data_IF_999527285942
#
_entry.id   IF_999527285942
#
_cell.length_a   1.000
_cell.length_b   1.000
_cell.length_c   1.000
_cell.angle_alpha   90.00
_cell.angle_beta   90.00
_cell.angle_gamma   90.00
#
_symmetry.space_group_name_H-M   'P 1'
#
loop_
_entity.id
_entity.type
_entity.pdbx_description
1 polymer ?
#
# COMPACT_ATOMS: atom_id res chain seq x y z
N UNK A 1 -19.79 -23.86 16.58
CA UNK A 1 -18.61 -24.27 16.60
C UNK A 1 -17.18 -23.32 16.12
N UNK A 2 -16.83 -22.53 16.86
CA UNK A 2 -15.44 -22.45 16.54
C UNK A 2 -14.70 -22.60 18.32
N UNK A 3 -14.38 -23.93 17.89
CA UNK A 3 -13.48 -24.45 18.63
C UNK A 3 -12.15 -23.68 19.06
N UNK A 4 -11.19 -23.53 20.10
CA UNK A 4 -9.85 -23.43 20.58
C UNK A 4 -8.58 -23.23 19.39
N UNK A 5 -8.41 -22.26 19.84
CA UNK A 5 -7.13 -21.53 19.19
C UNK A 5 -5.84 -22.51 18.93
N UNK A 6 -6.47 -24.04 18.91
CA UNK A 6 -4.91 -24.83 19.33
C UNK A 6 -5.73 -26.23 18.08
N UNK A 7 -6.46 -25.91 16.99
CA UNK A 7 -7.02 -26.29 15.94
C UNK A 7 -6.50 -26.09 14.44
N UNK A 8 -6.13 -25.28 14.29
CA UNK A 8 -5.57 -25.48 12.85
C UNK A 8 -5.50 -26.51 11.87
N UNK A 9 -6.56 -26.59 11.38
CA UNK A 9 -6.66 -27.93 10.51
C UNK A 9 -6.00 -27.47 9.17
N UNK A 10 -4.91 -28.71 8.36
CA UNK A 10 -4.13 -28.52 7.78
C UNK A 10 -4.70 -28.00 6.48
N UNK A 11 -5.89 -28.14 6.35
CA UNK A 11 -6.61 -27.41 5.29
C UNK A 11 -6.95 -25.67 5.14
N UNK A 12 -6.59 -25.27 6.13
CA UNK A 12 -6.66 -23.43 6.25
C UNK A 12 -5.43 -22.90 6.24
N UNK A 13 -4.70 -23.80 6.28
CA UNK A 13 -2.96 -23.13 5.88
C UNK A 13 -2.42 -22.90 4.71
N UNK A 14 -3.95 -23.14 3.47
CA UNK A 14 -3.49 -23.41 2.12
C UNK A 14 -4.62 -22.06 1.30
N UNK A 15 -6.02 -21.73 2.21
CA UNK A 15 -6.43 -21.02 1.30
C UNK A 15 -5.96 -19.67 0.79
N UNK A 16 -6.21 -19.27 -0.66
CA UNK A 16 -5.73 -18.13 -1.21
C UNK A 16 -6.76 -16.90 -0.01
N UNK A 17 -5.67 -15.46 -0.38
CA UNK A 17 -5.93 -14.42 0.22
C UNK A 17 -7.44 -13.92 -0.17
N UNK A 18 -7.49 -13.81 -1.46
CA UNK A 18 -8.59 -13.63 -2.25
C UNK A 18 -10.19 -13.88 -1.69
N UNK A 19 -10.03 -15.25 -1.55
CA UNK A 19 -11.07 -16.55 -0.53
C UNK A 19 -11.08 -16.17 0.96
N UNK A 20 -10.19 -15.57 1.51
CA UNK A 20 -10.45 -15.56 2.75
C UNK A 20 -11.68 -13.59 3.24
N UNK A 21 -11.17 -12.80 1.90
CA UNK A 21 -11.73 -12.16 1.81
C UNK A 21 -13.20 -11.65 1.71
N UNK A 22 -13.12 -12.71 0.27
CA UNK A 22 -14.65 -13.54 0.13
C UNK A 22 -15.43 -13.91 1.23
N UNK A 23 -14.86 -14.44 2.14
CA UNK A 23 -15.50 -14.85 3.61
C UNK A 23 -15.97 -13.36 4.23
N UNK A 24 -14.99 -12.43 4.28
CA UNK A 24 -14.92 -11.62 4.92
C UNK A 24 -15.61 -10.75 4.92
N UNK A 25 -16.14 -10.57 3.48
CA UNK A 25 -17.22 -9.77 2.91
C UNK A 25 -18.56 -9.82 3.13
N UNK A 26 -19.08 -10.88 3.89
CA UNK A 26 -20.36 -11.33 3.98
C UNK A 26 -20.64 -10.34 4.99
N UNK A 27 -21.66 -9.73 4.47
CA UNK A 27 -22.53 -8.89 5.74
C UNK A 27 -21.52 -7.11 5.38
N UNK A 28 -20.13 -7.00 5.24
CA UNK A 28 -20.22 -5.82 4.85
C UNK A 28 -21.01 -4.99 3.93
N UNK A 29 -20.94 -3.28 4.35
CA UNK A 29 -21.23 -2.26 3.66
C UNK A 29 -20.59 -2.13 2.92
N UNK A 30 -19.24 -1.58 2.99
CA UNK A 30 -18.09 -1.51 1.87
C UNK A 30 -16.99 -3.13 1.53
N UNK A 31 -17.25 -3.27 0.54
CA UNK A 31 -16.39 -4.51 0.21
C UNK A 31 -15.04 -4.09 0.33
N UNK A 32 -14.50 -5.34 0.92
CA UNK A 32 -12.77 -5.93 1.17
C UNK A 32 -12.31 -5.92 -0.46
N UNK A 33 -10.88 -5.07 -0.47
CA UNK A 33 -10.77 -5.99 -1.43
C UNK A 33 -8.86 -6.36 -0.77
N UNK A 34 -8.47 -7.73 -1.57
CA UNK A 34 -6.71 -8.06 -1.44
C UNK A 34 -6.51 -7.91 -2.41
N UNK A 35 -5.34 -6.58 -2.75
CA UNK A 35 -4.57 -6.55 -4.29
C UNK A 35 -3.32 -6.83 -3.66
N UNK A 36 -2.11 -6.32 -5.06
CA UNK A 36 -0.91 -6.69 -5.99
C UNK A 36 -1.00 -5.18 -6.27
N UNK A 37 0.63 -4.53 -6.45
CA UNK A 37 0.86 -4.01 -7.32
C UNK A 37 1.68 -5.40 -8.23
N UNK A 38 1.55 -5.24 -9.53
CA UNK A 38 2.26 -5.86 -11.07
C UNK A 38 3.03 -4.93 -11.93
N UNK A 39 4.15 -5.48 -12.33
CA UNK A 39 4.68 -5.05 -13.99
C UNK A 39 3.96 -5.50 -14.90
N UNK A 40 4.02 -5.25 -15.98
CA UNK A 40 3.20 -5.97 -16.79
C UNK A 40 4.58 -7.13 -17.82
N UNK A 41 5.56 -7.41 -17.92
CA UNK A 41 7.07 -8.10 -17.73
C UNK A 41 6.54 -8.96 -17.04
N UNK A 42 5.96 -8.91 -15.59
CA UNK A 42 6.17 -10.04 -14.93
C UNK A 42 5.27 -10.89 -15.23
N UNK A 43 4.06 -11.04 -16.00
CA UNK A 43 2.88 -11.52 -16.52
C UNK A 43 3.58 -12.66 -17.83
N UNK A 44 4.81 -12.32 -17.60
CA UNK A 44 5.17 -13.43 -18.72
C UNK A 44 5.65 -14.77 -17.87
N UNK A 45 6.18 -14.26 -16.55
CA UNK A 45 6.63 -15.77 -15.94
C UNK A 45 4.90 -16.55 -14.91
N UNK A 46 4.91 -17.77 -15.85
CA UNK A 46 3.45 -18.53 -15.44
C UNK A 46 3.41 -18.77 -14.04
N UNK A 47 4.31 -18.57 -13.03
CA UNK A 47 4.05 -18.89 -11.27
C UNK A 47 3.66 -17.20 -11.21
N UNK A 48 4.27 -16.67 -11.64
CA UNK A 48 4.42 -15.39 -11.25
C UNK A 48 2.75 -15.05 -11.21
N UNK A 49 2.25 -14.85 -12.22
CA UNK A 49 1.10 -14.99 -13.10
C UNK A 49 -0.33 -15.77 -11.72
N UNK A 50 0.73 -17.15 -12.01
CA UNK A 50 -0.65 -17.82 -10.88
C UNK A 50 -0.87 -17.72 -9.65
N UNK A 51 0.23 -17.32 -9.39
CA UNK A 51 -0.05 -16.82 -7.59
C UNK A 51 -0.79 -15.51 -7.33
N UNK A 52 -0.65 -14.47 -8.40
CA UNK A 52 -0.78 -13.18 -8.69
C UNK A 52 -2.97 -13.42 -8.93
N UNK A 53 -2.80 -14.32 -9.56
CA UNK A 53 -4.41 -14.79 -10.26
C UNK A 53 -4.56 -15.40 -8.66
N UNK A 54 -3.91 -16.28 -8.50
CA UNK A 54 -4.82 -17.44 -7.02
C UNK A 54 -5.27 -16.57 -6.02
N UNK A 55 -4.67 -15.26 -5.41
CA UNK A 55 -4.49 -14.74 -4.35
C UNK A 55 -4.96 -13.58 -4.53
N UNK A 56 -5.05 -13.01 -5.04
CA UNK A 56 -5.77 -11.20 -5.15
C UNK A 56 -6.78 -11.15 -5.70
N UNK A 57 -7.91 -10.16 -5.65
CA UNK A 57 -9.07 -9.74 -6.53
C UNK A 57 -9.14 -8.77 -7.21
N UNK A 58 -7.37 -8.03 -7.35
CA UNK A 58 -7.75 -6.52 -7.29
C UNK A 58 -5.94 -6.03 -7.85
N UNK A 59 -5.37 -5.81 -8.70
CA UNK A 59 -4.33 -5.12 -8.70
C UNK A 59 -4.07 -3.32 -9.12
N UNK A 60 -3.29 -3.26 -9.25
CA UNK A 60 -2.66 -1.79 -9.27
C UNK A 60 -1.30 -1.91 -10.53
N UNK A 61 -0.96 -0.99 -11.00
CA UNK A 61 0.14 -0.83 -12.30
C UNK A 61 1.13 -0.16 -11.34
N UNK A 62 1.55 -0.70 -11.26
CA UNK A 62 3.39 -0.42 -10.35
C UNK A 62 3.38 0.78 -10.99
N UNK A 63 4.21 1.19 -12.49
CA UNK A 63 4.09 1.97 -12.68
C UNK A 63 3.45 2.76 -13.73
N UNK A 64 2.81 2.05 -14.65
CA UNK A 64 2.40 1.94 -16.14
C UNK A 64 0.62 3.00 -16.01
N UNK A 65 0.28 3.42 -14.88
CA UNK A 65 -0.45 4.36 -14.85
C UNK A 65 0.49 5.97 -14.70
N UNK A 66 1.18 5.67 -14.01
CA UNK A 66 1.87 7.13 -13.98
C UNK A 66 2.48 8.17 -14.80
N UNK A 67 2.19 9.25 -14.75
CA UNK A 67 2.33 10.15 -15.54
C UNK A 67 3.43 10.04 -17.01
N UNK A 68 4.61 10.08 -16.63
CA UNK A 68 5.94 10.18 -17.37
C UNK A 68 5.86 8.83 -18.02
N UNK A 69 5.06 7.29 -16.66
CA UNK A 69 5.50 6.01 -18.14
C UNK A 69 4.56 6.30 -18.81
N UNK A 70 3.51 6.78 -18.95
CA UNK A 70 2.32 6.97 -19.71
C UNK A 70 2.71 7.63 -21.53
N UNK A 71 4.14 8.78 -21.38
CA UNK A 71 4.21 9.28 -22.76
C UNK A 71 5.63 8.78 -23.33
N UNK A 72 5.60 8.54 -24.80
CA UNK A 72 6.34 8.16 -25.45
C UNK A 72 6.89 9.15 -25.92
N UNK A 73 7.99 9.11 -26.47
CA UNK A 73 8.65 10.22 -26.82
C UNK A 73 8.91 9.52 -28.76
N UNK A 74 8.58 10.71 -29.55
CA UNK A 74 8.73 9.85 -30.77
C UNK A 74 10.23 11.13 -31.50
N UNK A 75 10.14 10.48 -32.68
CA UNK A 75 11.57 10.81 -33.12
C UNK A 75 11.88 12.45 -33.61
N UNK A 76 10.43 13.21 -33.70
CA UNK A 76 10.60 14.89 -33.38
C UNK A 76 10.44 15.85 -32.00
N UNK A 77 10.76 14.37 -31.31
CA UNK A 77 10.74 14.92 -29.37
C UNK A 77 9.27 15.12 -29.15
N UNK A 78 8.27 15.35 -29.65
CA UNK A 78 6.56 15.21 -28.83
C UNK A 78 6.73 13.79 -28.52
N UNK A 79 5.84 14.37 -27.38
CA UNK A 79 5.26 13.60 -26.06
C UNK A 79 3.81 13.13 -26.62
N UNK A 80 3.67 11.96 -26.79
CA UNK A 80 2.14 11.08 -27.20
C UNK A 80 2.13 9.77 -26.07
N UNK A 81 0.50 9.77 -25.52
CA UNK A 81 0.16 8.64 -24.83
C UNK A 81 0.29 7.36 -25.81
N UNK A 82 0.93 6.43 -24.57
CA UNK A 82 1.62 5.01 -24.92
C UNK A 82 0.35 4.17 -23.55
N UNK A 83 -0.24 3.73 -23.78
CA UNK A 83 -1.10 2.86 -23.15
C UNK A 83 -1.00 1.42 -23.11
N UNK A 84 0.11 0.71 -24.16
CA UNK A 84 0.26 -0.28 -24.12
C UNK A 84 0.96 -1.29 -23.37
N UNK A 85 1.55 -0.86 -22.62
CA UNK A 85 2.13 -1.51 -21.44
C UNK A 85 0.78 -1.48 -20.25
N UNK A 86 -0.02 -0.35 -19.94
CA UNK A 86 -1.33 -0.15 -19.40
C UNK A 86 -2.18 -1.37 -19.22
N UNK A 87 -2.49 -1.18 -20.66
CA UNK A 87 -3.74 -2.19 -21.64
C UNK A 87 -3.40 -3.68 -21.08
N UNK A 88 -1.77 -3.79 -21.17
CA UNK A 88 -1.16 -5.38 -20.78
C UNK A 88 -1.76 -5.62 -19.65
N UNK A 89 -1.62 -4.92 -18.81
CA UNK A 89 -2.09 -5.73 -17.04
C UNK A 89 -3.45 -5.66 -16.85
N UNK A 90 -4.42 -4.37 -17.61
CA UNK A 90 -5.55 -3.98 -17.59
C UNK A 90 -6.54 -5.44 -17.88
N UNK A 91 -6.09 -5.53 -19.79
CA UNK A 91 -6.62 -6.75 -20.09
C UNK A 91 -6.38 -8.20 -19.74
N UNK A 92 -5.34 -7.81 -18.66
CA UNK A 92 -5.04 -9.15 -17.82
C UNK A 92 -5.72 -9.74 -16.45
N UNK A 93 -6.05 -8.59 -16.15
CA UNK A 93 -6.88 -8.31 -14.84
C UNK A 93 -8.25 -8.69 -15.33
N UNK A 94 -8.81 -8.08 -16.23
CA UNK A 94 -10.11 -8.28 -16.37
C UNK A 94 -10.76 -9.35 -17.02
N UNK A 95 -9.42 -10.41 -17.69
CA UNK A 95 -9.68 -11.81 -18.10
C UNK A 95 -9.81 -13.01 -16.52
N UNK A 96 -9.17 -12.23 -15.77
CA UNK A 96 -9.08 -12.89 -14.70
C UNK A 96 -10.25 -12.61 -13.77
N UNK A 97 -10.87 -11.74 -13.94
CA UNK A 97 -12.19 -11.06 -13.44
C UNK A 97 -11.71 -10.51 -11.97
N UNK A 98 -10.35 -9.94 -12.26
CA UNK A 98 -9.77 -9.23 -11.19
C UNK A 98 -10.29 -7.22 -11.04
N UNK A 99 -10.16 -6.79 -10.68
CA UNK A 99 -10.26 -5.24 -10.45
C UNK A 99 -9.24 -4.62 -10.70
N UNK A 100 -9.29 -3.23 -11.11
CA UNK A 100 -7.95 -2.76 -11.43
C UNK A 100 -7.89 -1.30 -10.59
N UNK A 101 -7.12 -0.89 -10.17
CA UNK A 101 -6.85 0.60 -9.45
C UNK A 101 -5.33 0.99 -10.29
N UNK A 102 -6.01 2.44 -10.78
CA UNK A 102 -4.79 3.59 -11.45
C UNK A 102 -4.32 4.37 -10.40
N UNK A 103 -2.80 3.94 -10.28
CA UNK A 103 -2.00 4.70 -9.34
C UNK A 103 -1.06 5.25 -10.95
N UNK A 104 -0.56 6.58 -10.82
CA UNK A 104 -1.40 7.69 -10.17
C UNK A 104 -1.75 9.09 -11.19
N UNK A 105 -2.52 9.30 -11.23
CA UNK A 105 -3.14 10.49 -11.83
C UNK A 105 -2.39 11.60 -11.47
N UNK A 106 -1.99 12.06 -10.48
CA UNK A 106 -1.12 13.89 -10.13
C UNK A 106 -0.11 13.34 -8.94
N UNK A 107 1.10 13.12 -9.25
CA UNK A 107 2.26 12.93 -8.38
C UNK A 107 3.65 13.64 -8.83
N UNK A 108 4.35 14.52 -7.90
CA UNK A 108 5.48 15.00 -8.72
C UNK A 108 6.88 14.71 -8.88
N UNK A 109 6.40 13.11 -8.43
CA UNK A 109 7.92 11.92 -8.68
C UNK A 109 8.16 11.51 -9.98
N UNK A 110 6.93 11.17 -10.66
CA UNK A 110 6.67 10.45 -11.91
C UNK A 110 5.97 11.23 -12.97
N UNK A 111 5.94 12.51 -12.84
CA UNK A 111 5.73 13.33 -13.94
C UNK A 111 6.98 14.19 -15.14
N UNK A 112 6.09 15.17 -16.02
CA UNK A 112 6.95 14.89 -17.12
C UNK A 112 7.96 16.12 -16.74
N UNK A 113 9.49 16.04 -17.17
CA UNK A 113 10.25 16.92 -16.54
C UNK A 113 9.73 18.22 -16.68
N UNK A 114 9.38 18.81 -17.96
CA UNK A 114 9.45 20.18 -18.20
C UNK A 114 7.90 20.90 -17.71
N UNK A 115 7.12 20.46 -16.74
CA UNK A 115 6.20 20.69 -16.00
C UNK A 115 7.00 21.77 -14.66
N UNK A 116 8.69 21.77 -14.87
CA UNK A 116 9.31 22.62 -13.72
C UNK A 116 9.26 24.05 -14.27
N UNK A 117 9.35 23.92 -15.89
CA UNK A 117 9.40 25.32 -16.45
C UNK A 117 8.30 25.35 -16.89
N UNK A 118 7.19 25.01 -17.17
CA UNK A 118 6.02 25.08 -17.86
C UNK A 118 5.25 26.20 -16.48
N UNK A 119 4.98 27.80 -17.90
CA UNK A 119 3.97 28.28 -17.43
C UNK A 119 2.86 28.17 -16.74
N UNK A 120 2.25 28.89 -15.63
CA UNK A 120 0.99 28.57 -14.82
C UNK A 120 -0.12 27.62 -15.81
N UNK A 121 -0.82 28.39 -16.86
CA UNK A 121 -1.61 28.52 -18.02
C UNK A 121 -1.61 27.06 -18.60
N UNK A 122 -0.31 26.69 -18.62
CA UNK A 122 0.06 25.37 -19.78
C UNK A 122 0.26 24.29 -18.53
N UNK A 123 0.74 24.49 -17.78
CA UNK A 123 0.64 23.47 -16.53
C UNK A 123 -1.00 22.73 -15.85
N UNK A 124 -1.40 24.01 -15.85
CA UNK A 124 -2.89 23.56 -15.80
C UNK A 124 -3.61 22.56 -16.97
N UNK A 125 -3.36 23.53 -18.02
CA UNK A 125 -4.25 22.52 -19.14
C UNK A 125 -3.58 21.13 -18.88
N UNK A 126 -2.22 20.62 -19.13
CA UNK A 126 -1.69 19.75 -19.43
C UNK A 126 -2.28 18.62 -18.09
N UNK A 127 -2.18 19.07 -16.46
CA UNK A 127 -2.58 18.18 -15.86
C UNK A 127 -3.96 17.61 -16.05
N UNK A 128 -4.98 18.74 -16.40
CA UNK A 128 -6.10 18.03 -16.69
C UNK A 128 -6.39 17.77 -17.89
N UNK A 129 -5.84 17.86 -19.05
CA UNK A 129 -5.81 16.62 -20.28
C UNK A 129 -5.45 15.68 -20.09
N UNK A 130 -4.06 15.18 -19.15
CA UNK A 130 -3.73 14.12 -18.50
C UNK A 130 -4.81 13.48 -18.10
N UNK A 131 -5.34 13.69 -16.49
CA UNK A 131 -6.37 13.13 -15.81
C UNK A 131 -7.55 12.90 -17.06
N UNK A 132 -8.19 13.66 -17.89
CA UNK A 132 -9.38 13.51 -18.99
C UNK A 132 -8.26 12.39 -19.93
N UNK A 133 -7.75 12.53 -20.12
CA UNK A 133 -6.95 11.32 -21.49
C UNK A 133 -6.70 9.93 -21.01
N UNK A 134 -6.45 9.96 -19.34
CA UNK A 134 -6.20 8.54 -18.84
C UNK A 134 -7.35 7.95 -18.73
N UNK A 135 -8.19 8.70 -18.00
CA UNK A 135 -9.73 8.09 -17.30
C UNK A 135 -9.89 7.96 -18.46
N UNK A 136 -10.19 8.10 -19.51
CA UNK A 136 -10.95 8.24 -20.73
C UNK A 136 -11.05 6.64 -21.51
N UNK A 137 -9.59 7.07 -21.42
CA UNK A 137 -9.00 5.69 -22.73
C UNK A 137 -9.34 4.35 -21.00
N UNK A 138 -9.08 4.53 -19.84
CA UNK A 138 -9.29 3.39 -18.83
C UNK A 138 -10.82 2.78 -18.63
N UNK A 139 -12.03 4.10 -19.32
CA UNK A 139 -13.31 4.17 -18.80
C UNK A 139 -13.56 2.43 -18.74
N UNK A 140 -14.79 2.36 -17.83
CA UNK A 140 -14.94 0.94 -17.22
C UNK A 140 -14.26 -0.39 -17.18
N UNK A 141 -13.04 0.37 -17.20
CA UNK A 141 -11.93 -0.93 -16.90
C UNK A 141 -11.43 -1.03 -15.91
N UNK A 142 -10.87 0.54 -15.24
CA UNK A 142 -10.57 0.80 -13.93
C UNK A 142 -11.28 1.57 -12.99
N UNK A 143 -11.46 0.95 -12.04
CA UNK A 143 -12.51 1.37 -10.68
C UNK A 143 -12.57 2.13 -9.57
N UNK A 144 -10.95 2.18 -9.72
CA UNK A 144 -10.50 3.54 -8.79
C UNK A 144 -9.31 4.14 -9.40
N UNK A 145 -9.25 5.40 -8.37
CA UNK A 145 -8.09 5.89 -8.93
C UNK A 145 -7.28 6.89 -7.77
N UNK A 146 -6.04 6.46 -7.23
CA UNK A 146 -5.22 7.45 -6.61
C UNK A 146 -5.48 8.88 -7.27
N UNK A 147 -5.87 9.70 -7.41
CA UNK A 147 -6.34 11.11 -8.12
C UNK A 147 -4.85 11.56 -7.57
N UNK A 148 -4.55 12.48 -6.30
CA UNK A 148 -3.15 12.71 -6.05
C UNK A 148 -2.77 12.15 -5.38
N UNK A 149 -1.70 11.84 -5.39
CA UNK A 149 -0.38 11.24 -4.52
C UNK A 149 0.66 11.82 -4.28
N UNK A 150 0.75 11.70 -2.63
CA UNK A 150 1.65 12.57 -1.69
C UNK A 150 1.70 14.13 -1.65
N UNK A 151 0.57 14.82 -1.50
CA UNK A 151 0.28 16.21 -1.51
C UNK A 151 1.01 16.74 -0.10
N UNK A 152 1.58 15.66 0.34
CA UNK A 152 2.14 16.00 1.65
C UNK A 152 3.67 16.04 1.86
N UNK A 153 4.20 17.09 2.75
CA UNK A 153 5.67 17.30 3.05
C UNK A 153 5.95 15.90 3.89
N UNK A 154 7.07 15.28 3.29
CA UNK A 154 7.59 13.78 4.11
C UNK A 154 8.00 14.02 5.30
N UNK A 155 8.13 15.40 5.72
CA UNK A 155 8.73 16.06 7.61
C UNK A 155 7.65 15.70 8.05
N UNK A 156 7.68 16.13 9.60
CA UNK A 156 6.63 16.07 10.60
C UNK A 156 6.34 17.67 11.14
N UNK A 157 5.90 18.49 9.87
CA UNK A 157 5.69 19.42 9.71
C UNK A 157 3.99 19.43 9.35
N UNK A 158 3.11 18.29 8.62
CA UNK A 158 1.93 18.76 7.78
C UNK A 158 1.91 19.40 6.79
N UNK A 159 2.52 20.22 6.01
CA UNK A 159 2.33 21.02 4.97
C UNK A 159 2.45 20.19 3.54
N UNK A 160 1.87 20.77 2.70
CA UNK A 160 2.09 20.43 1.53
C UNK A 160 3.38 20.58 0.85
N UNK A 161 3.50 19.82 0.46
CA UNK A 161 4.61 19.35 -0.46
C UNK A 161 4.75 20.55 -1.21
N UNK A 162 6.59 21.26 -1.72
CA UNK A 162 6.94 22.17 -2.47
C UNK A 162 7.34 21.31 -3.45
N UNK A 163 5.97 21.35 -4.71
CA UNK A 163 6.17 20.54 -5.74
C UNK A 163 5.69 21.88 -7.28
N UNK A 164 6.25 21.68 -8.62
CA UNK A 164 5.59 22.42 -9.48
C UNK A 164 4.14 22.91 -9.61
N UNK A 165 2.89 21.96 -9.31
CA UNK A 165 1.49 21.90 -8.94
C UNK A 165 1.24 23.05 -7.90
N UNK A 166 2.11 22.60 -6.56
CA UNK A 166 1.87 23.58 -5.86
C UNK A 166 1.89 25.24 -5.74
N UNK A 167 3.35 25.24 -5.75
CA UNK A 167 3.94 26.75 -6.46
C UNK A 167 3.30 27.55 -7.61
N UNK A 168 3.23 26.64 -9.00
CA UNK A 168 2.22 27.49 -10.10
C UNK A 168 1.00 27.61 -9.47
N UNK A 169 0.06 26.01 -9.52
CA UNK A 169 -1.39 26.05 -9.70
C UNK A 169 -1.83 26.82 -8.03
N UNK A 170 -1.11 26.88 -7.04
CA UNK A 170 -1.75 26.93 -5.75
C UNK A 170 -2.44 25.91 -4.67
N UNK A 171 -2.62 25.75 -3.85
CA UNK A 171 -2.82 24.43 -3.21
C UNK A 171 -4.25 23.99 -3.35
N UNK A 172 -5.59 24.70 -4.53
CA UNK A 172 -6.57 24.15 -4.78
C UNK A 172 -6.66 23.65 -6.04
N UNK A 173 -5.55 23.03 -6.63
CA UNK A 173 -5.07 22.25 -7.58
C UNK A 173 -5.87 20.32 -7.14
N UNK A 174 -5.74 20.50 -5.59
CA UNK A 174 -6.10 18.87 -5.55
C UNK A 174 -7.69 19.16 -5.04
N UNK A 175 -8.58 20.02 -5.44
CA UNK A 175 -9.18 20.25 -5.53
C UNK A 175 -9.67 20.34 -6.99
N UNK A 176 -8.91 20.77 -7.80
CA UNK A 176 -9.49 20.67 -9.20
C UNK A 176 -9.33 19.26 -9.77
N UNK A 177 -7.98 18.64 -9.48
CA UNK A 177 -7.77 17.41 -9.58
C UNK A 177 -9.03 16.31 -9.54
N UNK A 178 -9.74 16.26 -8.36
CA UNK A 178 -10.57 15.33 -7.95
C UNK A 178 -11.96 15.75 -9.01
N UNK A 179 -12.32 17.07 -9.12
CA UNK A 179 -13.17 17.71 -9.77
C UNK A 179 -12.82 17.33 -11.57
N UNK A 180 -11.95 17.47 -11.94
CA UNK A 180 -11.99 16.93 -12.98
C UNK A 180 -11.80 15.41 -13.19
N UNK A 181 -11.17 14.58 -12.36
CA UNK A 181 -11.59 12.95 -12.48
C UNK A 181 -13.13 12.33 -11.77
N UNK A 182 -13.83 13.40 -11.33
CA UNK A 182 -14.96 13.04 -10.90
C UNK A 182 -16.19 13.42 -12.52
N UNK A 183 -15.96 14.13 -12.80
CA UNK A 183 -16.43 14.74 -14.23
C UNK A 183 -16.14 13.50 -15.40
N UNK A 184 -14.78 13.28 -15.32
CA UNK A 184 -14.45 12.27 -16.54
C UNK A 184 -15.19 10.84 -16.61
N UNK A 185 -15.31 10.19 -15.22
CA UNK A 185 -16.13 9.08 -14.52
C UNK A 185 -16.75 9.39 -13.52
N UNK A 186 -17.79 9.65 -13.39
CA UNK A 186 -18.68 9.80 -12.03
C UNK A 186 -18.64 8.55 -11.30
N UNK A 187 -18.55 7.61 -11.60
CA UNK A 187 -18.51 6.34 -10.95
C UNK A 187 -17.07 5.60 -9.99
N UNK A 188 -16.01 6.34 -10.80
CA UNK A 188 -14.72 5.50 -10.24
C UNK A 188 -14.80 6.37 -8.81
N UNK A 189 -14.12 5.36 -8.07
CA UNK A 189 -13.52 5.49 -6.32
C UNK A 189 -12.25 6.37 -6.78
N UNK A 190 -12.52 7.88 -5.90
CA UNK A 190 -11.41 8.68 -6.02
C UNK A 190 -10.68 8.87 -4.77
N UNK A 191 -9.16 8.55 -5.19
CA UNK A 191 -8.83 8.17 -3.43
C UNK A 191 -7.27 9.35 -3.24
N UNK A 192 -7.22 10.30 -2.47
CA UNK A 192 -6.01 10.59 -1.61
C UNK A 192 -5.15 9.81 -1.29
N UNK A 193 -4.02 9.59 -2.02
CA UNK A 193 -2.91 8.56 -1.48
C UNK A 193 -1.97 9.34 -0.63
N UNK A 194 -1.40 8.95 0.40
CA UNK A 194 -0.39 9.15 1.32
C UNK A 194 0.57 8.46 1.63
N UNK A 195 2.09 8.72 2.31
CA UNK A 195 3.15 7.89 2.67
C UNK A 195 2.66 8.47 3.93
N UNK A 196 3.44 7.82 5.15
CA UNK A 196 3.46 8.26 6.38
C UNK A 196 2.55 8.46 7.53
N UNK A 197 0.83 8.62 6.93
CA UNK A 197 -0.09 8.71 7.38
C UNK A 197 -1.00 7.71 7.82
N UNK A 198 0.07 6.32 8.48
CA UNK A 198 -0.92 5.73 8.87
C UNK A 198 -1.53 5.68 10.64
N UNK A 199 -0.97 6.54 11.28
CA UNK A 199 -0.93 6.43 12.61
C UNK A 199 -1.53 8.12 13.18
N UNK A 200 -2.35 7.84 13.71
CA UNK A 200 -3.28 8.92 14.14
C UNK A 200 -2.78 9.17 16.04
N UNK A 201 -2.49 10.09 16.12
CA UNK A 201 -2.03 10.95 17.94
C UNK A 201 -1.13 9.61 18.55
N UNK A 202 -0.22 9.76 17.70
CA UNK A 202 1.18 9.10 18.29
C UNK A 202 2.47 10.17 19.05
N UNK A 203 2.66 10.22 20.24
CA UNK A 203 3.67 10.80 21.15
C UNK A 203 4.28 11.56 19.87
N UNK A 204 5.12 12.80 20.45
CA UNK A 204 6.29 13.58 20.16
C UNK A 204 6.03 14.41 18.80
N UNK A 205 4.47 14.15 18.14
CA UNK A 205 4.16 15.35 16.87
C UNK A 205 4.60 14.06 15.95
N UNK A 206 4.70 12.90 15.85
CA UNK A 206 4.79 11.69 15.36
C UNK A 206 3.53 11.52 14.13
N UNK A 207 2.26 12.26 14.57
CA UNK A 207 0.99 11.88 14.16
C UNK A 207 0.76 13.61 13.11
N UNK A 208 1.77 13.81 12.63
CA UNK A 208 1.27 15.51 12.10
C UNK A 208 1.29 15.28 10.87
N UNK A 209 1.76 14.41 10.04
CA UNK A 209 1.24 14.28 8.75
C UNK A 209 0.24 13.13 8.78
N UNK A 210 -0.23 12.57 9.63
CA UNK A 210 -1.24 11.63 9.46
C UNK A 210 -2.82 12.71 9.84
N UNK A 211 -2.72 13.36 10.48
CA UNK A 211 -3.30 14.86 11.38
C UNK A 211 -3.69 15.43 9.94
N UNK A 212 -2.20 16.22 9.59
CA UNK A 212 -2.87 17.01 8.06
C UNK A 212 -3.33 16.47 6.96
N UNK A 213 -2.92 15.45 6.53
CA UNK A 213 -3.78 14.63 6.25
C UNK A 213 -5.26 14.21 6.10
N UNK A 214 -5.93 14.02 7.34
CA UNK A 214 -6.85 14.49 8.05
C UNK A 214 -7.55 15.53 8.02
N UNK A 215 -6.74 16.10 8.37
CA UNK A 215 -7.51 17.84 8.19
C UNK A 215 -7.87 18.13 6.47
N UNK A 216 -6.84 17.83 5.87
CA UNK A 216 -6.70 17.94 3.95
C UNK A 216 -8.17 17.34 3.45
N UNK A 217 -8.67 16.03 3.85
CA UNK A 217 -9.59 15.49 3.95
C UNK A 217 -11.00 16.01 4.26
N UNK A 218 -10.73 16.44 5.22
CA UNK A 218 -12.07 16.87 5.86
C UNK A 218 -12.72 18.08 4.94
N UNK A 219 -11.27 19.17 4.92
CA UNK A 219 -11.34 20.61 4.41
C UNK A 219 -12.04 20.21 2.73
N UNK A 220 -11.19 19.20 2.12
CA UNK A 220 -11.81 18.62 1.04
C UNK A 220 -13.28 18.33 0.84
N UNK A 221 -13.63 18.04 1.73
CA UNK A 221 -15.24 17.42 1.78
C UNK A 221 -16.05 18.65 2.12
N UNK A 222 -15.55 19.41 2.96
CA UNK A 222 -16.27 20.23 3.14
C UNK A 222 -16.44 22.00 1.91
N UNK A 223 -15.69 21.51 1.21
CA UNK A 223 -15.47 21.95 -0.26
C UNK A 223 -16.21 21.70 -1.68
N UNK A 224 -17.07 20.62 -1.10
CA UNK A 224 -17.91 19.74 -2.25
C UNK A 224 -17.30 19.14 -2.93
N UNK A 225 -15.44 18.18 -2.77
CA UNK A 225 -15.07 18.08 -3.60
C UNK A 225 -14.92 15.83 -3.28
N UNK A 226 -14.80 15.90 -4.94
CA UNK A 226 -15.39 14.17 -4.67
C UNK A 226 -14.48 13.60 -4.39
N UNK A 227 -13.87 12.97 -2.72
CA UNK A 227 -13.20 12.15 -2.27
C UNK A 227 -14.00 11.23 -2.14
N UNK A 228 -14.01 9.71 -2.19
CA UNK A 228 -14.20 8.54 -2.02
C UNK A 228 -13.73 8.43 -0.75
N UNK A 229 -12.26 7.71 -0.62
CA UNK A 229 -11.31 7.49 -0.21
C UNK A 229 -9.72 7.61 0.08
N UNK A 230 -9.27 7.25 1.24
CA UNK A 230 -7.95 7.75 1.66
C UNK A 230 -7.10 6.61 1.28
N UNK A 231 -6.04 6.45 0.68
CA UNK A 231 -5.04 5.77 0.27
C UNK A 231 -3.97 6.01 1.93
N UNK A 232 -3.46 4.80 2.17
CA UNK A 232 -2.46 4.85 3.45
C UNK A 232 -1.33 3.61 3.25
N UNK A 233 -0.45 4.26 2.46
CA UNK A 233 0.50 3.42 1.57
C UNK A 233 1.23 2.05 2.60
N UNK A 234 1.41 2.61 3.96
CA UNK A 234 2.12 1.35 4.53
C UNK A 234 3.48 0.88 4.13
N UNK A 235 4.29 1.57 3.49
CA UNK A 235 5.67 1.35 3.66
C UNK A 235 6.58 1.55 5.01
N UNK A 236 6.73 0.20 5.39
CA UNK A 236 7.06 -0.05 6.81
C UNK A 236 8.81 -0.63 6.53
N UNK A 237 9.32 -0.21 8.25
CA UNK A 237 10.21 -0.44 8.54
C UNK A 237 10.09 -0.90 9.59
N UNK A 238 10.48 -2.38 9.99
CA UNK A 238 10.55 -3.01 11.44
C UNK A 238 11.62 -2.45 12.23
N UNK A 239 12.96 -1.78 11.30
CA UNK A 239 13.93 -1.12 12.31
C UNK A 239 13.83 0.05 12.40
N UNK A 240 12.44 0.55 11.92
CA UNK A 240 12.30 2.01 12.01
C UNK A 240 12.13 2.90 13.46
N UNK A 241 12.83 4.28 13.80
CA UNK A 241 13.13 4.51 14.86
C UNK A 241 12.17 6.25 14.39
N UNK A 242 11.56 6.64 15.59
CA UNK A 242 10.89 8.40 15.74
C UNK A 242 10.02 8.38 14.44
N UNK A 243 10.08 8.86 13.43
CA UNK A 243 9.40 9.34 12.61
C UNK A 243 8.75 8.17 11.30
N UNK A 244 10.27 6.72 11.67
CA UNK A 244 10.09 5.70 10.64
C UNK A 244 9.19 4.60 11.18
N UNK A 245 9.12 4.81 13.34
CA UNK A 245 8.59 3.98 13.63
C UNK A 245 7.00 3.23 13.26
N UNK A 246 6.89 1.89 12.56
CA UNK A 246 5.79 1.63 12.58
C UNK A 246 4.60 1.66 13.95
N UNK A 247 3.45 3.02 13.19
CA UNK A 247 2.57 3.32 14.01
C UNK A 247 1.81 1.77 15.29
N UNK A 248 1.29 1.94 16.11
CA UNK A 248 0.52 1.00 16.80
C UNK A 248 -0.52 0.67 16.23
N UNK A 249 -1.62 -0.34 16.26
CA UNK A 249 -2.58 -1.20 16.13
C UNK A 249 -3.73 0.09 16.42
N UNK A 250 -3.60 0.42 17.96
CA UNK A 250 -4.81 1.25 18.53
C UNK A 250 -4.63 2.54 17.10
N UNK A 251 -2.80 2.86 17.30
CA UNK A 251 -3.08 4.44 16.81
C UNK A 251 -3.99 4.31 15.02
N UNK A 252 -3.61 3.18 14.43
CA UNK A 252 -3.95 2.33 12.63
C UNK A 252 -5.34 2.91 12.93
N UNK A 253 -6.07 2.37 13.99
CA UNK A 253 -7.75 1.60 14.48
C UNK A 253 -8.34 3.25 14.20
N UNK A 254 -7.80 3.92 15.42
CA UNK A 254 -8.13 5.42 15.33
C UNK A 254 -8.24 6.35 13.91
N UNK A 255 -7.03 6.14 13.42
CA UNK A 255 -6.57 6.84 12.78
C UNK A 255 -8.03 6.07 11.28
N UNK A 256 -8.24 5.22 11.10
CA UNK A 256 -9.41 4.97 9.80
C UNK A 256 -10.57 5.32 10.63
N UNK A 257 -10.99 4.90 11.76
CA UNK A 257 -12.33 5.37 12.43
C UNK A 257 -12.53 6.89 12.48
N UNK A 258 -11.38 8.11 12.54
CA UNK A 258 -11.74 9.43 12.03
C UNK A 258 -12.10 9.72 10.71
N UNK A 259 -11.38 8.89 9.91
CA UNK A 259 -11.78 9.17 8.24
C UNK A 259 -13.11 8.51 8.02
N UNK A 260 -13.51 7.54 8.28
CA UNK A 260 -15.30 6.76 8.94
C UNK A 260 -16.22 8.18 9.31
N UNK A 261 -15.24 8.60 10.07
CA UNK A 261 -16.50 9.31 10.66
C UNK A 261 -16.56 10.72 9.62
N UNK A 262 -16.26 11.05 8.76
CA UNK A 262 -15.77 11.86 7.62
C UNK A 262 -16.70 11.39 6.31
N UNK A 263 -17.05 9.88 6.60
CA UNK A 263 -17.91 8.77 5.69
C UNK A 263 -16.77 8.30 4.67
N UNK A 264 -15.66 8.47 4.37
CA UNK A 264 -15.02 8.25 3.71
C UNK A 264 -14.26 6.99 3.92
N UNK A 265 -14.04 6.06 2.74
CA UNK A 265 -13.29 4.66 3.02
C UNK A 265 -11.86 5.01 3.54
N UNK A 266 -11.41 3.90 4.08
CA UNK A 266 -9.56 4.00 3.94
C UNK A 266 -8.80 2.75 3.30
N UNK A 267 -8.15 2.50 2.89
CA UNK A 267 -7.60 1.60 2.16
C UNK A 267 -6.30 1.70 2.92
N UNK A 268 -5.32 0.49 2.84
CA UNK A 268 -3.91 0.10 3.30
C UNK A 268 -3.25 -0.27 1.63
N UNK A 269 -2.85 1.13 1.12
CA UNK A 269 -2.45 1.14 -0.70
C UNK A 269 -1.12 0.47 -1.13
N UNK A 270 -0.13 0.12 -0.17
CA UNK A 270 0.87 -0.06 -0.80
C UNK A 270 2.18 -0.57 0.33
N UNK A 271 1.15 -1.63 0.82
CA UNK A 271 2.13 -2.36 1.93
C UNK A 271 2.97 -3.58 1.57
N UNK A 272 4.47 -2.76 1.98
CA UNK A 272 5.53 -3.62 2.50
C UNK A 272 6.27 -3.56 3.75
N UNK A 273 6.94 -4.86 4.31
CA UNK A 273 7.48 -4.49 5.50
C UNK A 273 9.28 -4.70 5.25
N UNK A 274 9.99 -3.59 5.22
CA UNK A 274 11.56 -3.92 5.57
C UNK A 274 11.49 -4.24 6.62
N UNK A 275 12.79 -5.59 6.49
CA UNK A 275 13.25 -6.05 7.92
C UNK A 275 14.92 -6.01 7.82
N UNK A 276 15.76 -5.65 7.10
CA UNK A 276 16.89 -5.70 7.09
C UNK A 276 17.76 -4.99 7.77
N UNK A 277 17.05 -3.81 8.80
CA UNK A 277 17.68 -2.82 9.33
C UNK A 277 17.90 -3.65 10.67
N UNK A 278 16.85 -4.75 11.03
CA UNK A 278 16.83 -5.28 11.96
C UNK A 278 18.25 -6.64 12.14
N UNK A 279 18.90 -6.73 11.14
CA UNK A 279 20.24 -7.36 11.50
C UNK A 279 21.47 -6.77 12.03
N UNK A 280 21.26 -5.46 12.47
CA UNK A 280 22.00 -4.55 12.67
C UNK A 280 21.99 -4.16 14.34
N UNK A 281 21.14 -5.03 14.54
CA UNK A 281 21.09 -5.29 16.27
C UNK A 281 20.91 -6.38 16.03
N UNK A 282 21.69 -7.79 15.34
CA UNK A 282 21.86 -8.74 15.83
C UNK A 282 20.94 -10.29 15.52
N UNK A 283 19.67 -9.43 15.08
CA UNK A 283 18.44 -10.73 14.22
C UNK A 283 18.59 -11.24 13.44
N UNK A 284 18.64 -12.35 13.59
CA UNK A 284 18.98 -13.50 12.48
C UNK A 284 17.48 -13.41 11.38
N UNK A 285 17.66 -14.48 10.68
CA UNK A 285 16.54 -14.21 9.45
C UNK A 285 15.25 -14.60 10.11
N UNK A 286 15.26 -15.95 10.62
CA UNK A 286 14.33 -16.10 11.03
C UNK A 286 13.07 -14.93 11.97
N UNK A 287 14.28 -14.43 12.82
CA UNK A 287 13.73 -13.49 13.66
C UNK A 287 13.08 -12.03 13.15
N UNK A 288 13.94 -11.73 12.01
CA UNK A 288 13.40 -10.35 11.28
C UNK A 288 11.81 -10.77 10.16
N UNK A 289 12.13 -12.20 9.40
CA UNK A 289 10.81 -12.12 8.89
C UNK A 289 9.42 -12.44 9.81
N UNK A 290 10.19 -12.79 11.12
CA UNK A 290 8.77 -12.97 12.12
C UNK A 290 8.60 -11.09 12.65
N UNK A 291 9.04 -10.50 12.65
CA UNK A 291 9.16 -9.12 13.19
C UNK A 291 8.23 -8.17 11.72
N UNK A 292 8.75 -8.94 10.53
CA UNK A 292 7.86 -7.95 9.42
C UNK A 292 6.23 -8.78 9.58
N UNK A 293 6.06 -10.48 9.68
CA UNK A 293 5.34 -10.96 9.57
C UNK A 293 4.29 -10.22 10.68
N UNK A 294 4.62 -10.09 12.51
CA UNK A 294 3.54 -9.31 13.41
C UNK A 294 3.12 -7.90 12.90
N UNK A 295 4.03 -7.17 12.17
CA UNK A 295 3.68 -6.10 11.38
C UNK A 295 2.45 -5.94 10.38
N UNK A 296 2.87 -6.86 9.40
CA UNK A 296 1.71 -7.68 8.54
C UNK A 296 0.28 -7.44 9.35
N UNK A 297 0.38 -8.64 10.20
CA UNK A 297 -0.81 -9.36 11.58
C UNK A 297 -1.99 -8.05 12.25
N UNK A 298 -0.30 -7.43 12.74
CA UNK A 298 -0.98 -5.92 13.69
C UNK A 298 -2.06 -5.46 12.79
N UNK A 299 -1.18 -4.47 12.33
CA UNK A 299 -1.33 -3.19 11.53
C UNK A 299 -3.00 -3.90 10.14
N UNK A 300 -3.20 -5.30 9.53
CA UNK A 300 -4.21 -5.81 9.17
C UNK A 300 -5.18 -5.58 10.23
N UNK A 301 -4.87 -6.19 11.35
CA UNK A 301 -6.31 -6.90 12.43
C UNK A 301 -6.79 -5.72 12.84
N UNK A 302 -5.68 -4.68 13.11
CA UNK A 302 -6.75 -3.02 13.75
C UNK A 302 -7.59 -2.40 12.32
N UNK A 303 -7.01 -2.59 11.55
CA UNK A 303 -8.08 -1.99 9.89
C UNK A 303 -8.48 -2.54 9.90
N UNK A 304 -8.97 -4.21 9.88
CA UNK A 304 -9.96 -5.02 9.73
C UNK A 304 -11.11 -5.03 10.78
N UNK A 305 -10.97 -4.76 11.62
CA UNK A 305 -11.56 -4.10 13.28
C UNK A 305 -12.71 -2.51 13.05
N UNK A 306 -12.03 -1.67 11.54
CA UNK A 306 -12.82 -0.30 11.34
C UNK A 306 -13.93 -0.73 10.24
N UNK A 307 -15.09 -0.22 10.57
CA UNK A 307 -16.42 -0.47 9.22
C UNK A 307 -15.63 0.49 8.07
N UNK A 308 -14.72 1.32 7.75
CA UNK A 308 -14.66 2.34 6.95
C UNK A 308 -13.52 1.90 5.95
N UNK A 309 -12.69 0.15 6.78
CA UNK A 309 -11.73 -0.11 5.87
C UNK A 309 -12.19 -0.90 4.66
N UNK A 310 -11.97 -0.57 3.55
CA UNK A 310 -11.80 -1.16 2.17
C UNK A 310 -11.07 -2.07 1.66
N UNK A 311 -9.44 -2.17 2.38
CA UNK A 311 -8.62 -3.36 1.84
C UNK A 311 -7.50 -2.91 1.98
N UNK A 312 -6.03 -3.97 1.90
CA UNK A 312 -5.37 -3.66 1.45
C UNK A 312 -4.66 -4.06 0.32
N UNK A 313 -3.70 -3.24 -0.60
CA UNK A 313 -2.95 -3.50 -1.35
C UNK A 313 -1.13 -3.83 -0.81
N UNK A 314 -0.92 -4.86 -1.93
CA UNK A 314 0.65 -5.04 -1.42
C UNK A 314 1.54 -4.54 -2.63
N UNK A 315 2.78 -3.71 -2.14
CA UNK A 315 3.60 -2.85 -3.21
C UNK A 315 4.56 -4.67 -4.07
N UNK A 316 3.77 -5.18 -4.37
CA UNK A 316 4.57 -6.90 -5.02
C UNK A 316 3.96 -7.59 -3.74
N UNK A 317 4.30 -8.85 -4.34
CA UNK A 317 3.81 -9.98 -3.53
C UNK A 317 5.20 -10.90 -3.29
N UNK A 318 6.03 -11.19 -4.57
CA UNK A 318 7.36 -11.93 -4.24
C UNK A 318 8.21 -11.18 -4.00
N UNK A 319 9.91 -11.40 -3.08
CA UNK A 319 10.64 -11.06 -2.59
C UNK A 319 11.82 -10.78 -4.02
N UNK A 320 11.71 -11.33 -4.78
CA UNK A 320 12.35 -11.25 -6.31
C UNK A 320 12.17 -10.45 -7.29
N UNK A 321 11.24 -9.65 -6.94
CA UNK A 321 10.62 -8.18 -7.65
C UNK A 321 10.38 -6.97 -6.72
N UNK A 322 11.04 -7.11 -5.42
CA UNK A 322 10.81 -5.56 -5.17
C UNK A 322 11.22 -4.38 -5.31
N UNK A 323 11.13 -4.03 -5.43
CA UNK A 323 11.23 -2.29 -5.81
C UNK A 323 12.53 -2.21 -4.27
N UNK A 324 12.14 -2.42 -3.40
CA UNK A 324 12.74 -2.23 -2.01
C UNK A 324 14.39 -2.31 -2.13
N UNK A 325 14.59 -3.39 -3.12
CA UNK A 325 15.72 -3.53 -3.77
C UNK A 325 16.98 -2.67 -4.23
N UNK A 326 16.00 -2.08 -5.47
CA UNK A 326 16.36 -0.92 -5.89
C UNK A 326 16.61 0.53 -5.49
N UNK A 327 15.85 0.51 -4.28
CA UNK A 327 15.54 2.33 -4.27
C UNK A 327 16.77 2.54 -2.72
N UNK A 328 16.42 0.95 -2.15
CA UNK A 328 17.43 0.82 -0.88
C UNK A 328 18.81 0.38 -0.85
N UNK A 329 19.23 0.20 -2.31
CA UNK A 329 20.20 -0.76 -2.49
C UNK A 329 20.52 -1.76 -1.69
N UNK A 330 20.00 -2.53 -1.23
CA UNK A 330 19.90 -3.86 -0.42
C UNK A 330 18.98 -4.77 -0.19
N UNK A 331 19.85 -5.69 -0.33
CA UNK A 331 19.00 -7.44 0.14
C UNK A 331 17.81 -7.31 0.91
N UNK A 332 16.73 -6.91 0.78
CA UNK A 332 15.52 -7.25 1.84
C UNK A 332 14.15 -8.73 1.27
N UNK A 333 13.70 -8.55 2.42
CA UNK A 333 12.70 -9.81 2.31
C UNK A 333 11.18 -8.28 2.90
N UNK A 334 11.05 -7.44 2.09
CA UNK A 334 9.62 -7.19 2.24
C UNK A 334 8.36 -7.82 2.44
N UNK A 335 8.13 -9.08 1.33
CA UNK A 335 6.58 -8.82 0.76
C UNK A 335 6.02 -10.74 1.85
N UNK A 336 5.23 -10.75 0.91
CA UNK A 336 4.65 -12.20 1.23
C UNK A 336 5.16 -13.86 1.02
N UNK A 337 6.26 -13.73 -0.39
CA UNK A 337 7.09 -14.95 -0.94
C UNK A 337 8.52 -14.76 -0.74
N UNK A 338 9.46 -15.42 -0.59
CA UNK A 338 10.73 -15.29 -1.16
C UNK A 338 10.75 -15.35 -2.13
N UNK A 339 12.27 -15.15 -2.15
CA UNK A 339 12.49 -14.97 -3.78
C UNK A 339 13.21 -16.34 -4.21
N UNK A 340 12.78 -17.67 -3.41
CA UNK A 340 12.58 -18.72 -4.33
C UNK A 340 11.12 -19.39 -4.41
N UNK A 341 9.88 -18.33 -3.79
CA UNK A 341 8.79 -18.67 -4.15
C UNK A 341 8.31 -19.73 -2.56
N UNK A 342 8.84 -19.56 -1.85
CA UNK A 342 8.46 -20.30 -0.51
C UNK A 342 7.93 -19.50 0.24
N UNK A 343 6.63 -19.73 0.83
CA UNK A 343 5.68 -18.73 1.68
C UNK A 343 6.57 -18.27 2.60
N UNK A 344 7.08 -16.87 3.10
CA UNK A 344 6.79 -16.27 4.72
C UNK A 344 6.03 -16.61 5.47
N UNK A 345 6.17 -16.24 6.89
CA UNK A 345 5.88 -16.33 7.92
C UNK A 345 4.77 -14.80 7.70
N UNK A 346 5.56 -14.07 6.69
CA UNK A 346 3.97 -12.65 6.86
C UNK A 346 2.98 -13.47 5.98
N UNK A 347 3.39 -14.20 4.88
CA UNK A 347 1.56 -14.76 3.83
C UNK A 347 0.56 -15.49 5.14
N UNK A 348 0.87 -16.43 6.18
CA UNK A 348 0.64 -16.73 7.59
C UNK A 348 0.27 -16.05 8.17
N UNK A 349 0.89 -14.46 8.77
CA UNK A 349 0.14 -13.49 9.49
C UNK A 349 -0.54 -12.90 8.74
N UNK A 350 -0.77 -12.32 7.35
CA UNK A 350 -1.76 -12.01 6.33
C UNK A 350 -3.21 -12.88 6.30
N UNK A 351 -3.06 -13.99 6.17
CA UNK A 351 -3.89 -15.20 6.42
C UNK A 351 -4.85 -15.23 8.16
N UNK A 352 -4.14 -15.11 8.72
CA UNK A 352 -4.73 -15.40 10.15
C UNK A 352 -5.48 -14.21 10.54
N UNK A 353 -5.05 -12.64 9.97
CA UNK A 353 -5.55 -11.15 10.02
C UNK A 353 -6.76 -11.66 9.33
N UNK A 354 -7.28 -11.96 8.39
CA UNK A 354 -7.82 -11.74 7.46
C UNK A 354 -9.02 -13.10 7.97
N UNK A 355 -8.92 -14.23 8.41
CA UNK A 355 -9.76 -15.12 9.02
C UNK A 355 -10.52 -14.41 10.43
N UNK A 356 -9.28 -13.23 11.60
CA UNK A 356 -10.01 -13.03 12.33
C UNK A 356 -11.12 -12.52 12.00
N UNK A 357 -11.23 -11.61 10.95
CA UNK A 357 -12.00 -10.62 10.65
C UNK A 357 -13.40 -11.26 10.05
N UNK A 358 -12.84 -12.98 9.61
CA UNK A 358 -14.71 -13.29 9.03
C UNK A 358 -15.28 -14.18 9.98
N UNK A 359 -14.30 -14.74 11.35
CA UNK A 359 -15.01 -15.29 12.84
C UNK A 359 -15.77 -13.83 13.35
N UNK A 360 -15.23 -12.60 13.47
CA UNK A 360 -15.88 -11.69 14.52
C UNK A 360 -17.26 -11.34 13.60
N UNK A 361 -17.53 -11.19 12.27
CA UNK A 361 -18.81 -10.82 12.27
C UNK A 361 -19.61 -11.87 11.94
N UNK A 362 -19.19 -13.71 11.40
CA UNK A 362 -19.98 -14.81 12.00
C UNK A 362 -20.47 -14.60 13.35
N UNK A 363 -19.25 -14.30 14.35
CA UNK A 363 -19.81 -14.33 16.03
C UNK A 363 -21.13 -13.18 16.27
N UNK A 364 -20.93 -11.80 15.75
CA UNK A 364 -21.66 -10.96 15.95
C UNK A 364 -23.24 -11.03 14.85
N UNK A 365 -22.93 -11.95 13.80
CA UNK A 365 -24.53 -12.27 13.19
C UNK A 365 -25.26 -13.54 14.36
N UNK A 366 -24.16 -14.40 14.49
CA UNK A 366 -24.93 -15.26 15.50
C UNK A 366 -25.41 -14.77 16.61
N UNK A 367 -24.90 -13.70 17.33
CA UNK A 367 -25.38 -13.39 18.60
C UNK A 367 -26.60 -11.96 17.94
N UNK A 368 -26.67 -11.82 17.14
CA UNK A 368 -27.76 -10.76 16.54
C UNK A 368 -28.58 -11.90 16.59
N UNK A 369 -28.62 -12.67 15.48
CA UNK A 369 -29.42 -13.70 15.75
C UNK A 369 -30.24 -14.38 16.62
N UNK A 370 -29.00 -14.74 18.11
CA UNK A 370 -29.46 -15.32 19.17
C UNK A 370 -30.45 -14.07 19.86
N UNK A 371 -29.86 -13.30 20.05
CA UNK A 371 -31.06 -11.66 20.47
C UNK A 371 -32.07 -11.23 19.58
N UNK A 372 -31.95 -11.48 18.44
CA UNK A 372 -33.69 -11.64 17.71
C UNK A 372 -34.24 -12.83 18.24
N UNK A 373 -33.83 -14.33 18.66
CA UNK A 373 -34.28 -14.94 19.88
C UNK A 373 -34.54 -14.90 21.26
N UNK A 374 -34.37 -14.06 21.92
CA UNK A 374 -33.94 -13.71 23.01
C UNK A 374 -34.86 -12.42 23.37
N UNK A 375 -35.70 -11.84 22.36
CA UNK A 375 -36.79 -10.55 22.24
C UNK A 375 -37.75 -11.33 23.56
N UNK A 376 -37.77 -11.40 24.70
CA UNK A 376 -38.90 -11.15 25.32
C UNK A 376 -37.94 -10.84 27.08
N UNK A 377 -36.91 -9.97 27.36
CA UNK A 377 -36.29 -9.33 27.93
C UNK A 377 -35.47 -8.25 27.91
N UNK A 378 -36.05 -7.16 28.22
CA UNK A 378 -34.58 -5.73 29.11
C UNK A 378 -33.77 -5.33 27.60
N UNK A 379 -34.25 -4.58 27.84
CA UNK A 379 -32.87 -2.92 27.08
C UNK A 379 -31.66 -3.17 27.67
N UNK A 380 -30.45 -3.02 27.15
CA UNK A 380 -29.26 -2.58 27.11
C UNK A 380 -28.86 -1.91 26.17
N UNK A 381 -27.71 -0.98 26.02
CA UNK A 381 -27.33 0.56 25.08
C UNK A 381 -26.71 -0.88 23.82
N UNK A 382 -26.66 -0.24 22.23
CA UNK A 382 -26.13 -0.56 21.62
C UNK A 382 -25.00 -0.65 20.95
N UNK A 383 -24.36 0.74 21.44
CA UNK A 383 -23.24 1.77 21.50
C UNK A 383 -21.94 1.78 22.21
N UNK A 384 -22.18 0.81 23.58
CA UNK A 384 -21.13 0.20 24.03
C UNK A 384 -20.00 -0.57 23.28
N UNK A 385 -19.12 -0.42 22.22
CA UNK A 385 -17.94 -0.94 21.60
C UNK A 385 -16.73 -1.26 22.97
N UNK A 386 -16.74 -2.72 23.28
CA UNK A 386 -16.16 -2.79 24.60
C UNK A 386 -14.66 -2.93 23.79
N UNK A 387 -14.05 -2.05 24.56
CA UNK A 387 -12.38 -1.95 24.42
C UNK A 387 -11.72 -3.44 24.85
N UNK A 388 -12.27 -4.14 25.74
CA UNK A 388 -12.02 -5.50 25.78
C UNK A 388 -11.14 -6.70 24.89
N UNK A 389 -11.84 -6.45 23.45
CA UNK A 389 -11.12 -7.43 22.64
C UNK A 389 -10.09 -7.15 22.76
N UNK A 390 -9.08 -6.40 22.92
CA UNK A 390 -8.14 -5.87 22.77
C UNK A 390 -7.20 -5.92 24.32
N UNK A 391 -6.74 -7.02 25.01
CA UNK A 391 -6.26 -7.25 26.10
C UNK A 391 -5.15 -6.63 26.10
N UNK A 392 -4.91 -5.55 27.07
CA UNK A 392 -3.72 -4.76 27.68
C UNK A 392 -3.39 -3.65 26.36
N UNK A 393 -3.36 -2.42 26.99
CA UNK A 393 -2.31 -1.36 26.29
C UNK A 393 -1.15 -1.81 26.40
N UNK A 394 -0.53 -2.91 26.64
CA UNK A 394 1.19 -3.73 26.54
C UNK A 394 1.23 -4.94 25.37
N UNK A 395 0.60 -5.01 24.04
CA UNK A 395 0.77 -5.79 23.37
C UNK A 395 1.85 -4.54 22.23
N UNK A 396 2.47 -4.22 22.33
CA UNK A 396 3.74 -3.39 22.06
C UNK A 396 4.87 -3.67 22.54
N UNK A 397 5.92 -4.35 22.54
CA UNK A 397 7.11 -4.65 23.20
C UNK A 397 7.69 -6.16 22.88
N UNK A 398 7.56 -6.58 21.26
CA UNK A 398 8.28 -7.96 21.15
C UNK A 398 9.41 -7.66 20.89
N UNK A 399 10.35 -8.54 21.54
CA UNK A 399 11.74 -8.34 22.04
C UNK A 399 12.33 -7.52 20.82
N UNK A 400 12.32 -7.79 19.97
CA UNK A 400 12.81 -7.70 18.33
C UNK A 400 12.70 -5.65 17.67
N UNK A 401 11.72 -5.12 18.69
CA UNK A 401 10.97 -3.77 18.28
C UNK A 401 12.49 -2.96 18.94
N UNK A 402 12.64 -1.75 18.12
CA UNK A 402 14.16 -0.76 18.78
C UNK A 402 13.15 -0.10 19.88
N UNK A 403 13.64 0.07 21.08
CA UNK A 403 13.47 0.99 22.02
C UNK A 403 13.34 2.92 21.52
N UNK A 404 12.57 3.52 21.88
CA UNK A 404 12.79 5.38 21.17
C UNK A 404 14.29 5.55 21.66
N UNK A 405 15.02 6.17 21.02
CA UNK A 405 16.02 7.06 21.53
C UNK A 405 15.50 7.84 22.72
N UNK A 406 16.20 8.25 23.89
CA UNK A 406 16.03 8.50 25.04
C UNK A 406 16.64 9.81 24.55
N UNK A 407 16.44 10.98 24.43
CA UNK A 407 16.59 12.23 24.04
C UNK A 407 17.86 12.25 25.84
N UNK A 408 19.10 12.56 25.55
CA UNK A 408 20.05 12.86 26.23
C UNK A 408 19.84 14.18 27.50
N UNK A 409 19.03 13.70 28.00
CA UNK A 409 19.46 14.95 29.67
C UNK A 409 20.98 14.69 29.77
N UNK A 410 21.91 16.13 29.71
CA UNK A 410 22.89 15.70 30.38
C UNK A 410 23.45 15.87 31.46
N UNK A 411 23.45 14.66 32.15
CA UNK A 411 23.65 14.18 33.32
C UNK A 411 23.79 12.71 33.77
N UNK A 412 25.40 12.23 33.94
CA UNK A 412 25.83 11.49 34.64
C UNK A 412 25.18 9.62 34.61
N UNK A 413 26.67 8.99 34.16
CA UNK A 413 27.37 7.46 34.31
C UNK A 413 26.53 6.64 33.95
N UNK A 414 26.77 5.64 33.41
CA UNK A 414 27.15 4.52 33.39
C UNK A 414 26.22 3.78 32.26
N UNK A 415 26.39 3.77 30.88
CA UNK A 415 26.28 2.83 29.85
C UNK A 415 26.76 3.74 28.26
N UNK A 416 27.96 3.36 27.35
CA UNK A 416 28.17 4.38 26.44
C UNK A 416 26.99 4.26 25.46
N UNK A 417 26.66 5.28 24.96
CA UNK A 417 25.81 5.37 23.63
C UNK A 417 25.82 4.70 23.18
N UNK A 418 24.82 3.50 22.90
CA UNK A 418 24.26 2.77 21.30
C UNK A 418 24.51 4.16 20.38
N UNK A 419 25.32 4.03 19.70
CA UNK A 419 25.32 4.66 17.85
C UNK A 419 24.27 4.71 17.08
N UNK A 420 23.70 6.09 17.21
CA UNK A 420 22.72 6.31 16.90
C UNK A 420 22.64 5.65 15.11
N UNK A 421 22.01 4.76 14.89
CA UNK A 421 21.21 4.62 13.17
C UNK A 421 21.25 5.15 12.60
N UNK A 422 21.89 6.51 11.89
CA UNK A 422 21.27 7.20 10.85
C UNK A 422 21.34 5.93 9.51
N UNK A 423 20.61 5.37 8.99
CA UNK A 423 20.72 5.40 7.80
C UNK A 423 20.00 6.07 7.07
N UNK A 424 21.05 7.24 6.69
CA UNK A 424 20.59 8.19 5.73
C UNK A 424 19.50 7.88 4.79
N UNK A 425 18.11 9.02 4.47
CA UNK A 425 16.58 8.51 3.92
C UNK A 425 17.27 8.67 2.51
N UNK A 426 17.07 8.09 2.03
CA UNK A 426 17.32 8.08 0.67
C UNK A 426 16.24 9.06 0.05
N UNK A 427 16.51 10.15 -1.15
CA UNK A 427 16.14 11.15 -1.39
C UNK A 427 14.52 10.79 -2.18
N UNK A 428 13.05 10.60 -0.99
CA UNK A 428 11.83 10.25 -1.65
C UNK A 428 11.67 11.07 -2.87
N UNK A 429 12.13 12.23 -3.03
CA UNK A 429 12.13 12.84 -4.17
C UNK A 429 13.08 12.98 -4.96
N UNK A 430 14.02 12.22 -5.07
CA UNK A 430 15.05 10.98 -6.22
C UNK A 430 13.75 10.02 -6.57
N UNK A 431 13.33 10.18 -7.99
CA UNK A 431 12.17 9.19 -8.38
C UNK A 431 12.40 7.94 -8.33
N UNK A 432 11.91 6.73 -8.17
CA UNK A 432 12.21 5.28 -8.84
C UNK A 432 12.81 5.66 -10.86
N UNK A 433 14.34 5.44 -10.71
CA UNK A 433 14.80 5.35 -12.64
C UNK A 433 13.77 4.51 -13.14
N UNK A 434 12.06 4.71 -13.78
CA UNK A 434 12.29 4.01 -14.49
C UNK A 434 13.17 3.40 -15.27
N UNK A 435 13.63 1.80 -15.47
CA UNK A 435 14.40 0.88 -16.31
C UNK A 435 13.37 0.33 -17.30
N UNK A 436 13.75 1.06 -19.02
CA UNK A 436 13.15 0.61 -20.10
C UNK A 436 13.80 -0.84 -20.24
N UNK A 437 13.11 -1.96 -19.82
CA UNK A 437 13.28 -3.33 -19.61
C UNK A 437 13.24 -3.57 -21.25
N UNK A 438 13.04 -2.96 -22.16
CA UNK A 438 12.68 -3.23 -23.61
C UNK A 438 14.11 -3.35 -24.21
N UNK A 439 15.03 -2.51 -23.49
CA UNK A 439 16.26 -1.61 -24.72
C UNK A 439 17.11 -3.17 -24.25
N UNK A 440 17.04 -4.31 -23.37
CA UNK A 440 18.11 -4.96 -22.77
C UNK A 440 17.61 -6.32 -23.16
N UNK A 441 16.66 -6.78 -24.07
CA UNK A 441 16.42 -7.78 -24.09
C UNK A 441 16.95 -8.39 -25.73
N UNK A 442 17.80 -7.67 -26.14
CA UNK A 442 18.47 -8.25 -27.37
C UNK A 442 19.62 -9.00 -27.02
N UNK A 443 20.83 -8.44 -26.33
CA UNK A 443 22.15 -9.37 -25.81
C UNK A 443 22.39 -10.44 -25.29
N UNK A 444 21.24 -11.21 -24.84
CA UNK A 444 21.61 -11.90 -24.07
C UNK A 444 21.06 -13.69 -24.61
N UNK A 445 20.05 -13.19 -26.03
CA UNK A 445 20.00 -14.71 -26.74
C UNK A 445 20.48 -15.56 -27.79
N UNK A 446 21.86 -15.40 -27.18
CA UNK A 446 22.67 -15.96 -28.49
C UNK A 446 23.64 -16.60 -28.18
N UNK A 447 23.93 -17.67 -27.55
CA UNK A 447 24.93 -18.76 -27.21
C UNK A 447 24.09 -20.32 -27.21
N UNK A 448 23.97 -20.58 -28.30
CA UNK A 448 23.83 -22.19 -28.39
C UNK A 448 25.17 -22.79 -28.78
N UNK A 449 25.76 -23.73 -27.62
CA UNK A 449 26.80 -24.87 -28.09
C UNK A 449 26.90 -25.80 -29.39
N UNK A 450 27.44 -25.64 -30.07
CA UNK A 450 27.52 -26.39 -31.30
C UNK A 450 28.12 -27.61 -30.65
N UNK A 451 27.40 -28.71 -31.45
CA UNK A 451 28.34 -30.10 -30.64
C UNK A 451 29.26 -30.21 -31.77
N UNK A 452 30.33 -30.99 -30.53
CA UNK A 452 31.88 -31.34 -31.14
C UNK A 452 31.76 -32.58 -32.11
N UNK A 453 32.37 -32.39 -33.17
CA UNK A 453 32.52 -33.28 -34.48
C UNK A 453 33.78 -33.71 -34.43
N UNK A 454 34.84 -35.11 -33.84
CA UNK A 454 35.34 -35.65 -33.98
C UNK A 454 36.28 -35.80 -35.38
N UNK A 455 37.23 -35.56 -35.57
CA UNK A 455 37.99 -35.70 -36.85
C UNK A 455 39.79 -35.98 -36.24
N UNK A 456 39.73 -37.39 -36.07
CA UNK A 456 41.34 -38.01 -35.64
C UNK A 456 41.76 -38.19 -37.47
N UNK A 457 43.07 -37.36 -37.41
CA UNK A 457 43.42 -38.46 -38.69
C UNK A 457 43.61 -39.46 -38.92
N UNK A 458 43.40 -40.24 -40.32
CA UNK A 458 44.29 -41.22 -41.26
C UNK A 458 43.15 -41.45 -42.41
#
# INVERSE_FOLDING_TARGET
>A
MCDDASDVSSEDGTRSLQSLVADANRGRRRQLHVGTAIMPHLLDDLKYEAVANEHFDHVVCEHHHKWEPLLAKRADGTEVYDFTQSDRIVDWARRGGNKVKGHTLVWHVTSPKWIEEAPQARLREAVFEHIKTTMNHCLGKVYAWDVVNEPLHPDATGRLADTPFLRKLGPAYIDDCFRVAHHTDPNAVLILNENKGEGAGLPRGRSAKADALFALSRDLLARGVPLHEVGLQAHFDAAGTGQRRVPTPHSVARNIARFGDLGLGVNISEMDVRAAGLEQVGLGLAQRDAAAAAVFHDTLAAALAQPAFTGVTFWGFCDAHSWCHDFYKCVDRPLLWDAAWRPKPALAAVRRALRGAACSENGLRNAEAAAAAAEGAAEQDPDAFSTAAFGSEELWGSDWMLPEPVEGGAGGTGAGPVAGVSVDEPDWSAGQRYVDVTANVTAHVTARPQPAVHESNR
#
